data_IF_640698121833
#
_entry.id   IF_640698121833
#
_cell.length_a   1.000
_cell.length_b   1.000
_cell.length_c   1.000
_cell.angle_alpha   90.00
_cell.angle_beta   90.00
_cell.angle_gamma   90.00
#
_symmetry.space_group_name_H-M   'P 1'
#
loop_
_entity.id
_entity.type
_entity.pdbx_description
1 polymer ?
#
# COMPACT_ATOMS: atom_id res chain seq x y z
N UNK A 1 9.02 -43.27 5.48
CA UNK A 1 7.26 -43.45 5.74
C UNK A 1 7.20 -41.85 4.86
N UNK A 2 6.90 -42.35 3.40
CA UNK A 2 6.69 -40.85 2.57
C UNK A 2 5.30 -40.37 3.49
N UNK A 3 4.61 -39.53 3.31
CA UNK A 3 3.55 -38.41 3.47
C UNK A 3 3.02 -38.13 2.24
N UNK A 4 2.48 -39.67 1.82
CA UNK A 4 1.14 -39.09 0.71
C UNK A 4 0.68 -37.72 0.88
N UNK A 5 1.47 -37.00 -0.08
CA UNK A 5 -0.39 -35.56 0.03
C UNK A 5 -1.46 -36.10 -0.69
N UNK A 6 -2.77 -35.89 -0.34
CA UNK A 6 -4.04 -35.57 -1.01
C UNK A 6 -3.80 -35.30 -2.07
N UNK A 7 -3.99 -36.31 -3.56
CA UNK A 7 -4.36 -35.39 -4.40
C UNK A 7 -5.65 -34.37 -4.62
N UNK A 8 -5.48 -33.34 -5.23
CA UNK A 8 -7.35 -32.65 -5.38
C UNK A 8 -7.79 -33.03 -6.31
N UNK A 9 -8.83 -33.91 -5.70
CA UNK A 9 -9.71 -34.26 -6.79
C UNK A 9 -10.80 -33.41 -7.36
N UNK A 10 -11.00 -33.69 -8.15
CA UNK A 10 -12.11 -33.10 -8.86
C UNK A 10 -13.41 -33.44 -9.19
N UNK A 11 -14.33 -32.32 -8.61
CA UNK A 11 -15.88 -32.78 -8.79
C UNK A 11 -16.89 -31.94 -9.32
N UNK A 12 -17.61 -32.34 -9.92
CA UNK A 12 -19.17 -31.32 -10.69
C UNK A 12 -19.97 -31.18 -10.12
N UNK A 13 -20.07 -30.29 -9.71
CA UNK A 13 -21.69 -30.01 -9.00
C UNK A 13 -22.53 -28.78 -9.75
N UNK A 14 -24.13 -29.56 -9.25
CA UNK A 14 -25.08 -28.99 -10.21
C UNK A 14 -25.74 -27.93 -9.56
N UNK A 15 -25.41 -26.68 -8.87
CA UNK A 15 -25.94 -26.14 -8.43
C UNK A 15 -25.01 -25.55 -7.48
N UNK A 16 -24.94 -23.86 -6.92
CA UNK A 16 -23.93 -23.27 -6.01
C UNK A 16 -25.01 -22.40 -5.38
N UNK A 17 -25.45 -22.33 -4.24
CA UNK A 17 -26.91 -21.60 -3.59
C UNK A 17 -25.96 -20.93 -2.66
N UNK A 18 -24.57 -20.74 -2.63
CA UNK A 18 -24.17 -19.94 -1.30
C UNK A 18 -22.58 -19.39 -1.68
N UNK A 19 -22.55 -18.33 -1.49
CA UNK A 19 -21.01 -17.53 -1.63
C UNK A 19 -20.36 -17.36 0.17
N UNK A 20 -19.00 -17.67 0.15
CA UNK A 20 -18.44 -17.10 1.00
C UNK A 20 -17.97 -15.99 0.84
N UNK A 21 -18.50 -14.66 1.90
CA UNK A 21 -18.24 -13.30 1.52
C UNK A 21 -16.99 -13.17 2.59
N UNK A 22 -16.15 -12.49 2.20
CA UNK A 22 -14.61 -11.90 3.69
C UNK A 22 -15.80 -11.04 4.34
N UNK A 23 -15.59 -10.50 5.35
CA UNK A 23 -16.53 -9.66 6.12
C UNK A 23 -15.32 -8.41 6.09
N UNK A 24 -14.44 -8.53 5.89
CA UNK A 24 -13.16 -7.52 6.10
C UNK A 24 -13.15 -7.07 4.14
N UNK A 25 -13.39 -7.27 3.37
CA UNK A 25 -13.15 -6.92 1.96
C UNK A 25 -14.74 -6.69 1.39
N UNK A 26 -15.21 -5.34 1.23
CA UNK A 26 -16.30 -4.96 0.86
C UNK A 26 -15.81 -4.44 -0.97
N UNK A 27 -16.87 -5.22 -1.97
CA UNK A 27 -16.53 -4.77 -2.98
C UNK A 27 -16.58 -3.16 -3.13
N UNK A 28 -17.62 -2.58 -2.47
CA UNK A 28 -18.41 -1.65 -2.83
C UNK A 28 -18.44 -0.67 -1.18
N UNK A 29 -18.41 0.50 -0.94
CA UNK A 29 -18.93 1.36 0.31
C UNK A 29 -19.52 2.30 -0.03
N UNK A 30 -20.02 2.67 0.90
CA UNK A 30 -20.58 4.49 0.67
C UNK A 30 -19.69 5.02 1.67
N UNK A 31 -20.14 7.00 1.08
CA UNK A 31 -18.95 7.62 2.02
C UNK A 31 -19.24 7.98 3.07
N UNK A 32 -20.42 7.54 4.02
CA UNK A 32 -21.15 7.69 5.12
C UNK A 32 -20.54 6.19 6.18
N UNK A 33 -19.62 5.36 5.90
CA UNK A 33 -19.63 4.38 5.76
C UNK A 33 -18.12 4.32 7.31
N UNK A 34 -17.80 3.44 8.04
CA UNK A 34 -16.59 3.72 8.62
C UNK A 34 -15.57 3.88 8.09
N UNK A 35 -14.16 5.15 8.52
CA UNK A 35 -13.38 4.80 7.22
C UNK A 35 -12.14 3.42 7.38
N UNK A 36 -12.56 2.49 8.36
CA UNK A 36 -11.88 1.61 8.77
C UNK A 36 -12.40 0.36 7.02
N UNK A 37 -13.51 0.40 6.98
CA UNK A 37 -13.79 -0.40 5.89
C UNK A 37 -13.09 0.19 4.68
N UNK A 38 -12.31 1.00 4.00
CA UNK A 38 -11.29 1.24 3.03
C UNK A 38 -10.25 0.80 3.43
N UNK A 39 -9.65 0.74 4.63
CA UNK A 39 -8.71 0.65 4.76
C UNK A 39 -7.60 -0.63 4.38
N UNK A 40 -6.43 -0.79 4.09
CA UNK A 40 -5.76 -2.15 4.15
C UNK A 40 -5.10 -2.75 5.49
N UNK A 41 -5.88 -3.55 6.15
CA UNK A 41 -5.26 -3.84 7.64
C UNK A 41 -4.55 -4.57 7.63
N UNK A 42 -3.26 -4.30 7.77
CA UNK A 42 -1.97 -5.25 8.10
C UNK A 42 -1.68 -6.07 9.62
N UNK A 43 -2.71 -6.32 10.25
CA UNK A 43 -3.22 -7.25 11.14
C UNK A 43 -3.69 -8.59 10.40
N UNK A 44 -4.66 -8.47 9.45
CA UNK A 44 -5.05 -9.66 8.49
C UNK A 44 -4.31 -9.52 7.25
N UNK A 45 -3.80 -8.65 6.45
CA UNK A 45 -3.58 -8.84 5.18
C UNK A 45 -1.85 -8.89 5.08
N UNK A 46 -0.86 -9.59 4.69
CA UNK A 46 0.36 -9.45 4.39
C UNK A 46 0.84 -7.89 3.52
N UNK A 47 2.02 -7.54 4.24
CA UNK A 47 2.47 -6.28 4.29
C UNK A 47 3.55 -6.79 3.10
N UNK A 48 3.65 -5.74 2.05
CA UNK A 48 4.67 -5.79 0.61
C UNK A 48 5.69 -5.12 1.27
N UNK A 49 6.88 -6.17 1.25
CA UNK A 49 8.44 -5.28 1.64
C UNK A 49 9.25 -5.23 0.35
N UNK A 50 10.01 -4.29 0.36
CA UNK A 50 10.91 -4.19 -0.31
C UNK A 50 12.33 -3.85 0.46
N UNK A 51 13.65 -4.73 -0.14
CA UNK A 51 14.89 -3.97 0.32
C UNK A 51 15.44 -2.69 0.30
N UNK A 52 15.78 -1.85 0.92
CA UNK A 52 16.82 -0.66 0.78
C UNK A 52 17.78 -0.79 -0.20
N UNK A 53 18.90 -2.12 -0.41
CA UNK A 53 19.50 -2.52 -1.14
C UNK A 53 18.94 -3.25 -2.55
N UNK A 54 17.99 -3.02 -2.80
CA UNK A 54 17.45 -3.79 -3.87
C UNK A 54 17.28 -2.24 -4.81
N UNK A 55 17.65 -2.57 -6.10
CA UNK A 55 17.57 -1.54 -7.40
C UNK A 55 15.95 -1.02 -7.48
N UNK A 56 15.87 0.07 -8.37
CA UNK A 56 14.85 0.31 -8.24
C UNK A 56 13.52 -0.25 -9.00
N UNK A 57 14.74 -0.89 -10.39
CA UNK A 57 14.42 -2.17 -11.32
C UNK A 57 13.56 -3.22 -10.91
N UNK A 58 14.49 -3.46 -9.59
CA UNK A 58 13.91 -4.98 -9.18
C UNK A 58 12.40 -4.74 -8.34
N UNK A 59 12.36 -3.63 -7.68
CA UNK A 59 11.18 -3.32 -6.51
C UNK A 59 10.17 -2.88 -7.80
N UNK A 60 10.41 -2.19 -8.71
CA UNK A 60 8.94 -2.39 -9.85
C UNK A 60 8.76 -3.41 -10.15
N UNK A 61 9.51 -4.09 -11.13
CA UNK A 61 9.33 -5.48 -11.39
C UNK A 61 8.39 -6.47 -10.12
N UNK A 62 8.81 -6.44 -8.72
CA UNK A 62 8.43 -7.28 -7.58
C UNK A 62 6.42 -6.58 -7.74
N UNK A 63 6.71 -5.35 -7.56
CA UNK A 63 5.63 -4.44 -7.57
C UNK A 63 3.96 -4.76 -8.78
N UNK A 64 4.83 -5.41 -9.58
CA UNK A 64 4.03 -5.66 -11.20
C UNK A 64 3.66 -7.05 -10.93
N UNK A 65 4.63 -8.12 -10.73
CA UNK A 65 3.80 -9.19 -10.31
C UNK A 65 3.29 -9.59 -8.92
N UNK A 66 3.03 -8.68 -7.64
CA UNK A 66 2.30 -8.87 -6.99
C UNK A 66 1.12 -8.19 -7.43
N UNK A 67 0.91 -7.15 -8.33
CA UNK A 67 -0.23 -6.31 -8.35
C UNK A 67 -0.35 -5.12 -7.56
N UNK A 68 0.91 -4.45 -7.01
CA UNK A 68 0.65 -3.61 -6.13
C UNK A 68 1.80 -2.44 -6.66
N UNK A 69 1.18 -1.11 -5.75
CA UNK A 69 1.64 0.20 -6.43
C UNK A 69 2.31 0.47 -5.22
N UNK A 70 2.52 -0.02 -4.11
CA UNK A 70 3.57 0.64 -2.91
C UNK A 70 4.14 -0.37 -2.10
N UNK A 71 5.32 -0.59 -1.81
CA UNK A 71 6.40 -1.40 -1.18
C UNK A 71 7.02 -0.25 0.33
N UNK A 72 6.92 -1.60 1.27
CA UNK A 72 7.69 -0.42 2.61
C UNK A 72 8.95 -0.94 2.35
N UNK A 73 9.50 -0.28 2.87
CA UNK A 73 11.29 -0.23 2.58
C UNK A 73 12.04 -0.84 3.68
N UNK A 74 12.43 -2.00 3.89
CA UNK A 74 12.58 -2.91 5.39
C UNK A 74 13.90 -3.02 5.49
N UNK A 75 14.69 -2.35 6.47
CA UNK A 75 15.74 -3.41 6.55
C UNK A 75 15.92 -4.59 7.32
N UNK A 76 16.26 -6.07 6.11
CA UNK A 76 16.80 -7.32 6.61
C UNK A 76 17.00 -6.95 7.94
N UNK A 77 17.53 -6.66 8.38
CA UNK A 77 18.57 -7.51 9.63
C UNK A 77 18.10 -6.77 10.55
N UNK A 78 17.86 -5.57 10.92
CA UNK A 78 16.94 -4.48 12.26
C UNK A 78 15.30 -4.82 12.58
N UNK A 79 14.32 -5.24 10.97
CA UNK A 79 13.58 -5.33 10.78
C UNK A 79 12.84 -3.76 11.19
N UNK A 80 13.43 -3.18 11.16
CA UNK A 80 12.89 -1.60 10.52
C UNK A 80 12.37 -0.93 9.33
N UNK A 81 11.20 -0.47 9.67
CA UNK A 81 10.28 0.40 8.69
C UNK A 81 11.37 1.43 8.18
N UNK A 82 12.37 1.95 6.95
CA UNK A 82 12.82 3.08 6.63
C UNK A 82 12.07 3.58 5.97
N UNK A 83 11.26 3.36 5.28
CA UNK A 83 10.47 4.46 4.41
C UNK A 83 9.21 3.57 3.28
N UNK A 84 8.85 4.11 2.54
CA UNK A 84 7.94 3.64 1.27
C UNK A 84 8.35 4.09 0.07
N UNK A 85 8.07 3.61 -1.39
CA UNK A 85 8.32 3.90 -2.37
C UNK A 85 7.18 3.09 -3.11
N UNK A 86 6.77 4.02 -3.87
CA UNK A 86 5.51 3.57 -4.72
C UNK A 86 6.06 3.54 -6.39
N UNK A 87 5.70 2.79 -7.17
CA UNK A 87 6.02 2.61 -8.89
C UNK A 87 5.68 4.07 -9.55
N UNK A 88 5.24 4.91 -8.83
CA UNK A 88 5.31 5.98 -9.66
C UNK A 88 6.16 7.31 -9.10
N UNK A 89 6.80 6.95 -7.97
CA UNK A 89 8.46 7.46 -7.87
C UNK A 89 9.58 7.04 -8.85
N UNK A 90 8.76 5.78 -8.98
CA UNK A 90 10.68 4.73 -9.89
C UNK A 90 10.02 5.42 -11.38
N UNK A 91 8.67 5.35 -11.91
CA UNK A 91 8.75 5.70 -13.33
C UNK A 91 8.23 7.20 -13.29
N UNK A 92 8.60 7.72 -12.06
CA UNK A 92 8.58 9.71 -12.42
C UNK A 92 9.94 10.22 -12.79
N UNK A 93 10.16 11.39 -11.67
CA UNK A 93 10.82 12.49 -11.68
C UNK A 93 12.08 11.91 -10.68
N UNK A 94 11.53 11.01 -9.68
CA UNK A 94 12.69 11.19 -8.84
C UNK A 94 13.97 10.49 -9.11
N UNK A 95 14.05 9.38 -10.23
CA UNK A 95 15.12 8.72 -10.84
C UNK A 95 15.78 9.75 -11.35
N UNK A 96 15.17 10.40 -12.15
CA UNK A 96 15.90 11.77 -12.73
C UNK A 96 16.53 12.66 -11.87
N UNK A 97 15.86 13.04 -11.33
CA UNK A 97 16.39 14.16 -10.15
C UNK A 97 17.64 13.81 -9.03
N UNK A 98 17.13 12.53 -8.72
CA UNK A 98 18.71 12.13 -8.26
C UNK A 98 19.85 11.71 -9.50
N UNK A 99 19.72 11.41 -10.04
CA UNK A 99 21.14 10.99 -11.04
C UNK A 99 21.65 12.55 -11.27
N UNK A 100 20.76 13.77 -11.54
CA UNK A 100 21.41 14.76 -11.57
C UNK A 100 21.99 15.43 -10.33
N UNK A 101 21.51 15.09 -9.28
CA UNK A 101 22.11 15.51 -8.32
C UNK A 101 23.54 14.80 -7.95
N UNK A 102 23.68 13.75 -8.74
CA UNK A 102 25.18 13.14 -8.43
C UNK A 102 25.88 13.85 -9.31
N UNK A 103 25.51 14.58 -10.29
CA UNK A 103 26.17 15.15 -11.62
C UNK A 103 26.63 13.76 -12.59
N UNK A 104 25.57 14.69 -13.39
CA UNK A 104 25.10 13.52 -14.86
C UNK A 104 26.40 13.03 -15.46
N UNK A 105 27.84 13.49 -15.79
CA UNK A 105 28.66 13.22 -16.25
C UNK A 105 30.15 12.61 -16.00
N UNK A 106 30.00 12.99 -13.91
CA UNK A 106 31.18 12.15 -13.81
C UNK A 106 31.08 10.73 -13.16
N UNK A 107 29.75 10.63 -12.18
CA UNK A 107 29.94 9.45 -11.77
C UNK A 107 29.48 8.00 -12.45
N UNK A 108 29.12 7.62 -13.95
CA UNK A 108 29.41 6.28 -14.32
C UNK A 108 27.35 5.75 -13.78
N UNK A 109 26.91 6.65 -13.18
CA UNK A 109 26.14 5.95 -12.41
C UNK A 109 24.79 5.81 -13.52
N UNK A 110 23.58 4.67 -13.74
CA UNK A 110 22.73 5.09 -14.19
C UNK A 110 21.47 4.95 -14.03
N UNK A 111 20.05 4.97 -14.65
CA UNK A 111 19.22 4.65 -13.94
C UNK A 111 19.11 3.24 -13.38
N UNK A 112 19.70 2.15 -14.10
CA UNK A 112 19.55 0.59 -13.60
C UNK A 112 20.53 0.19 -11.86
N UNK A 113 21.51 1.48 -11.47
CA UNK A 113 22.02 1.44 -10.35
C UNK A 113 21.33 2.11 -9.32
N UNK A 114 20.53 2.71 -9.67
CA UNK A 114 19.46 3.48 -8.68
C UNK A 114 19.12 2.65 -7.94
N UNK A 115 19.34 2.52 -6.35
CA UNK A 115 18.87 2.06 -5.39
C UNK A 115 17.31 3.01 -4.58
N UNK A 116 16.76 1.31 -3.63
CA UNK A 116 15.24 1.91 -3.59
C UNK A 116 15.71 3.01 -2.72
N UNK A 117 16.83 2.86 -1.55
CA UNK A 117 17.29 3.86 -0.58
C UNK A 117 17.64 5.42 -1.04
N UNK A 118 18.15 5.24 -2.56
CA UNK A 118 17.79 6.44 -3.09
C UNK A 118 16.92 7.34 -3.48
N UNK A 119 15.94 7.16 -3.15
CA UNK A 119 14.71 7.87 -3.88
C UNK A 119 13.71 7.94 -3.02
N UNK A 120 13.31 7.03 -1.86
CA UNK A 120 12.59 6.22 -1.00
C UNK A 120 11.59 7.62 -0.20
N UNK A 121 10.39 7.52 -0.20
CA UNK A 121 10.01 9.01 0.70
C UNK A 121 10.12 7.74 2.25
N UNK A 122 10.93 8.53 2.96
CA UNK A 122 11.70 8.34 4.47
C UNK A 122 10.44 8.35 5.27
N UNK A 123 10.53 7.34 6.52
CA UNK A 123 9.52 7.56 7.82
C UNK A 123 9.18 8.90 7.93
N UNK A 124 10.45 9.54 8.34
CA UNK A 124 10.34 11.55 8.50
C UNK A 124 8.93 11.64 8.20
N UNK A 125 9.00 11.70 6.30
CA UNK A 125 8.49 12.50 5.74
C UNK A 125 7.12 12.14 4.80
N UNK A 126 6.70 11.02 6.06
CA UNK A 126 5.29 10.62 6.12
C UNK A 126 4.15 11.55 6.70
N UNK A 127 3.33 11.32 5.78
CA UNK A 127 2.01 11.50 6.33
C UNK A 127 0.77 11.35 6.67
N UNK A 128 0.61 10.65 7.93
CA UNK A 128 0.23 9.45 8.54
C UNK A 128 -0.93 9.52 9.36
N UNK A 129 -1.99 8.91 9.63
CA UNK A 129 -3.07 8.76 10.71
C UNK A 129 -3.01 8.31 11.89
N UNK A 130 -3.36 8.11 12.92
CA UNK A 130 -3.82 7.91 14.05
C UNK A 130 -4.70 6.82 13.82
N UNK A 131 -4.61 5.09 14.53
CA UNK A 131 -5.60 4.31 14.42
C UNK A 131 -6.71 4.57 15.41
N UNK A 132 -6.69 5.31 16.53
CA UNK A 132 -8.24 5.96 17.17
C UNK A 132 -8.86 7.13 16.57
N UNK A 133 -8.08 7.64 15.55
CA UNK A 133 -8.93 8.25 14.94
C UNK A 133 -9.35 8.56 13.95
N UNK A 134 -9.02 6.94 12.89
CA UNK A 134 -9.91 6.38 11.91
C UNK A 134 -10.86 5.96 12.29
N UNK A 135 -11.43 5.19 13.68
CA UNK A 135 -12.43 4.79 14.29
C UNK A 135 -13.50 5.59 14.55
N UNK A 136 -13.14 7.19 13.91
CA UNK A 136 -14.34 7.95 14.22
C UNK A 136 -14.53 8.49 13.09
N UNK A 137 -13.83 8.28 11.98
CA UNK A 137 -14.05 9.06 10.54
C UNK A 137 -14.23 8.44 9.61
N UNK A 138 -15.73 8.78 8.50
CA UNK A 138 -16.04 8.20 7.53
C UNK A 138 -14.90 8.05 6.66
N UNK A 139 -15.49 7.36 5.50
CA UNK A 139 -14.53 7.37 4.27
C UNK A 139 -14.75 8.69 2.87
N UNK A 140 -15.76 9.36 3.38
CA UNK A 140 -15.70 11.00 2.93
C UNK A 140 -14.17 11.69 3.77
N UNK A 141 -13.81 11.34 4.80
CA UNK A 141 -13.33 11.94 5.52
C UNK A 141 -11.76 11.61 5.02
N UNK A 142 -11.83 10.05 4.25
CA UNK A 142 -10.17 9.65 3.75
C UNK A 142 -10.14 10.65 2.85
N UNK A 143 -10.96 10.63 1.65
CA UNK A 143 -11.04 11.05 0.76
C UNK A 143 -10.79 12.75 0.97
N UNK A 144 -11.31 12.92 1.56
CA UNK A 144 -10.70 14.81 1.85
C UNK A 144 -8.89 14.55 2.74
N UNK A 145 -8.72 14.19 2.88
CA UNK A 145 -7.43 13.86 4.04
C UNK A 145 -6.31 13.89 2.25
N UNK A 146 -7.19 12.91 1.22
CA UNK A 146 -6.08 12.40 0.04
C UNK A 146 -6.13 13.62 -0.49
N UNK A 147 -7.28 14.51 -0.80
CA UNK A 147 -7.36 15.65 -1.50
C UNK A 147 -6.29 17.06 -0.83
N UNK A 148 -6.17 16.93 0.36
CA UNK A 148 -5.89 18.00 1.38
C UNK A 148 -4.35 17.85 1.08
N UNK A 149 -4.12 16.44 1.02
CA UNK A 149 -2.42 16.30 1.44
C UNK A 149 -1.65 16.21 0.05
N UNK A 150 -2.47 16.09 -0.72
CA UNK A 150 -2.23 15.78 -2.29
C UNK A 150 -1.38 14.17 -2.65
N UNK A 151 -1.14 13.19 -1.30
CA UNK A 151 -0.58 12.06 -1.12
C UNK A 151 -2.00 11.07 -1.81
N UNK A 152 -0.97 9.55 -2.36
CA UNK A 152 -1.47 8.44 -2.59
C UNK A 152 -1.86 7.71 -2.03
N UNK A 153 -1.23 7.43 -0.56
CA UNK A 153 -0.74 6.60 0.39
C UNK A 153 -0.85 7.43 1.53
N UNK A 154 -1.62 6.96 2.37
CA UNK A 154 -1.93 7.26 3.98
C UNK A 154 -1.75 6.29 4.96
N UNK A 155 -0.26 6.32 5.64
CA UNK A 155 -0.01 4.93 6.67
C UNK A 155 -0.76 5.19 7.69
N UNK A 156 -1.52 4.38 8.49
CA UNK A 156 -2.59 3.94 9.90
C UNK A 156 -1.07 3.67 11.07
N UNK A 157 -1.21 4.34 11.61
CA UNK A 157 -0.11 4.05 12.82
C UNK A 157 -1.26 3.57 14.12
N UNK A 158 -0.67 2.91 14.92
CA UNK A 158 -1.30 2.41 16.06
C UNK A 158 -0.22 3.01 17.14
N UNK A 159 -0.65 3.99 18.06
CA UNK A 159 0.07 4.22 19.26
C UNK A 159 -0.53 3.40 20.80
N UNK A 160 0.19 2.25 20.54
CA UNK A 160 -0.57 2.04 22.20
C UNK A 160 0.60 2.82 23.15
N UNK A 161 -0.19 3.51 24.26
CA UNK A 161 0.64 3.77 25.56
C UNK A 161 2.15 4.04 25.49
N UNK A 162 2.49 5.54 24.38
CA UNK A 162 3.22 6.20 24.99
C UNK A 162 4.43 5.77 24.48
N UNK A 163 5.13 4.91 23.54
CA UNK A 163 6.29 4.88 22.87
C UNK A 163 6.44 3.98 21.41
N UNK A 164 5.84 3.58 20.85
CA UNK A 164 6.06 2.44 19.87
C UNK A 164 4.80 3.33 18.62
N UNK A 165 5.49 3.59 18.01
CA UNK A 165 4.20 3.82 16.80
C UNK A 165 4.15 2.51 15.77
N UNK A 166 3.30 1.81 15.47
CA UNK A 166 3.39 0.28 15.00
C UNK A 166 2.45 0.61 13.90
N UNK A 167 3.04 0.42 12.53
CA UNK A 167 1.80 0.44 11.10
C UNK A 167 1.06 -0.87 10.95
N UNK A 168 0.20 -0.28 11.12
CA UNK A 168 -1.15 -1.39 11.40
C UNK A 168 -2.08 -0.93 9.85
N UNK A 169 -1.93 -0.24 9.32
CA UNK A 169 -2.78 -0.19 8.18
C UNK A 169 -2.62 0.84 7.11
N UNK A 170 -2.95 0.99 5.79
CA UNK A 170 -3.20 1.79 4.69
C UNK A 170 -3.89 2.23 4.33
N UNK A 171 -4.13 3.31 3.67
CA UNK A 171 -4.77 3.90 3.11
C UNK A 171 -4.48 4.27 1.85
N UNK A 172 -5.48 3.82 0.21
CA UNK A 172 -4.60 4.13 -0.82
C UNK A 172 -5.97 4.57 -1.78
N UNK A 173 -5.21 5.95 -2.31
CA UNK A 173 -6.37 6.83 -2.80
C UNK A 173 -7.24 5.89 -4.39
N UNK A 174 -6.35 5.02 -4.65
CA UNK A 174 -6.86 3.60 -5.96
C UNK A 174 -8.03 2.83 -5.27
N UNK A 175 -7.49 2.14 -4.03
CA UNK A 175 -8.39 1.69 -3.65
C UNK A 175 -9.85 2.31 -2.94
N UNK A 176 -9.65 3.18 -2.33
CA UNK A 176 -10.69 3.77 -1.81
C UNK A 176 -11.53 4.55 -3.21
N UNK A 177 -10.93 4.80 -3.80
CA UNK A 177 -12.21 5.75 -4.97
C UNK A 177 -12.36 4.33 -5.98
N UNK A 178 -11.97 3.32 -6.31
CA UNK A 178 -13.03 2.21 -6.63
C UNK A 178 -13.57 1.46 -6.00
N UNK A 179 -13.43 1.65 -4.46
CA UNK A 179 -14.99 1.10 -3.46
C UNK A 179 -15.62 1.93 -3.31
N UNK A 180 -15.58 3.20 -3.64
CA UNK A 180 -16.50 4.61 -3.87
C UNK A 180 -17.10 4.94 -4.95
N UNK A 181 -16.97 4.30 -5.82
CA UNK A 181 -17.33 4.59 -7.41
C UNK A 181 -18.57 4.88 -7.70
N UNK A 182 -19.83 3.70 -7.32
CA UNK A 182 -20.93 3.65 -7.27
C UNK A 182 -21.18 4.60 -6.20
N UNK A 183 -21.17 4.78 -5.29
CA UNK A 183 -21.91 5.85 -4.07
C UNK A 183 -21.26 7.35 -4.55
N UNK A 184 -20.43 7.62 -5.45
CA UNK A 184 -19.99 9.10 -5.69
C UNK A 184 -20.58 9.44 -7.13
N UNK A 185 -21.44 8.38 -8.32
CA UNK A 185 -21.59 8.22 -9.07
C UNK A 185 -23.39 8.33 -9.33
N UNK A 186 -23.41 7.59 -7.69
CA UNK A 186 -25.09 8.92 -7.77
C UNK A 186 -25.29 9.72 -6.76
N UNK A 187 -24.40 10.45 -6.30
CA UNK A 187 -23.76 12.08 -5.67
C UNK A 187 -24.27 12.57 -6.64
N UNK A 188 -23.58 12.78 -7.84
CA UNK A 188 -23.13 13.92 -8.88
C UNK A 188 -24.81 13.72 -9.88
N UNK A 189 -25.56 12.58 -9.67
CA UNK A 189 -26.27 12.83 -10.47
C UNK A 189 -28.02 13.31 -9.76
N UNK A 190 -27.58 13.58 -8.10
CA UNK A 190 -28.43 14.80 -7.02
C UNK A 190 -28.29 15.81 -7.16
#
# INVERSE_FOLDING_TARGET
MGLHKPAAVLQTFTGITNISVPDNEPWQIELTDPAISAMTDFRVSALFRVSPEETIEEALHKMKVAGLRLGFVIDAKSEAIQGSITSYDIMGEKPMRYLQSMGFSDSGVTHKDILVKDIMDKVSDWVSVEMLNVNGCTVQSVLDLFQKTGRTHIPVLDTKAGKEHRLCGLFSSSKVLRLTEFARRKASKA
#
